data_IF_472700508595
#
_entry.id   IF_472700508595
#
_cell.length_a   1.000
_cell.length_b   1.000
_cell.length_c   1.000
_cell.angle_alpha   90.00
_cell.angle_beta   90.00
_cell.angle_gamma   90.00
#
_symmetry.space_group_name_H-M   'P 1'
#
loop_
_entity.id
_entity.type
_entity.pdbx_description
1 polymer ?
#
# COMPACT_ATOMS: atom_id res chain seq x y z
N UNK A 1 -16.20 20.68 -8.04
CA UNK A 1 -14.28 20.60 -7.58
C UNK A 1 -13.33 19.83 -8.01
N UNK A 2 -13.62 18.28 -8.08
CA UNK A 2 -12.48 17.80 -9.12
C UNK A 2 -12.52 17.88 -10.29
N UNK A 3 -13.64 17.13 -10.91
CA UNK A 3 -14.15 18.09 -12.41
C UNK A 3 -13.49 19.47 -12.74
N UNK A 4 -13.38 20.37 -12.14
CA UNK A 4 -13.31 21.83 -12.16
C UNK A 4 -11.55 21.70 -11.96
N UNK A 5 -10.87 20.83 -11.22
CA UNK A 5 -9.63 20.68 -11.12
C UNK A 5 -8.86 20.24 -12.20
N UNK A 6 -9.72 19.42 -12.53
CA UNK A 6 -9.24 18.46 -13.72
C UNK A 6 -8.95 19.44 -15.43
N UNK A 7 -9.95 20.66 -15.17
CA UNK A 7 -10.07 21.42 -16.82
C UNK A 7 -9.10 22.37 -16.41
N UNK A 8 -8.76 23.15 -15.52
CA UNK A 8 -8.53 23.95 -14.85
C UNK A 8 -7.10 24.38 -15.27
N UNK A 9 -6.25 25.61 -16.04
CA UNK A 9 -5.15 25.57 -16.52
C UNK A 9 -4.59 26.97 -15.62
N UNK A 10 -5.01 26.56 -14.69
CA UNK A 10 -4.01 28.23 -12.99
C UNK A 10 -3.08 27.46 -12.52
N UNK A 11 -1.68 28.63 -12.78
CA UNK A 11 -0.66 28.19 -11.94
C UNK A 11 -1.04 27.79 -10.52
N UNK A 12 -1.95 28.28 -9.92
CA UNK A 12 -2.22 27.97 -8.26
C UNK A 12 -3.25 27.01 -8.21
N UNK A 13 -3.55 26.09 -9.05
CA UNK A 13 -4.23 24.80 -9.47
C UNK A 13 -3.53 23.46 -9.58
N UNK A 14 -1.56 23.76 -9.44
CA UNK A 14 -1.65 22.80 -10.26
C UNK A 14 -1.36 21.09 -8.57
N UNK A 15 -1.60 21.55 -8.12
CA UNK A 15 -1.68 20.22 -7.03
C UNK A 15 -3.37 19.95 -6.46
N UNK A 16 -3.58 18.64 -6.48
CA UNK A 16 -4.64 18.36 -6.02
C UNK A 16 -4.34 16.95 -4.77
N UNK A 17 -4.66 17.33 -3.89
CA UNK A 17 -4.40 16.55 -3.21
C UNK A 17 -4.89 15.49 -1.86
N UNK A 18 -5.33 14.50 -2.10
CA UNK A 18 -6.10 13.45 -1.17
C UNK A 18 -5.33 13.37 -0.02
N UNK A 19 -6.14 13.99 1.32
CA UNK A 19 -5.57 13.37 2.50
C UNK A 19 -6.90 12.25 3.20
N UNK A 20 -6.39 11.74 4.03
CA UNK A 20 -7.35 10.54 4.45
C UNK A 20 -6.17 9.55 5.63
N UNK A 21 -7.09 9.42 7.05
CA UNK A 21 -6.50 8.28 7.50
C UNK A 21 -6.25 7.06 7.16
N UNK A 22 -5.52 6.27 8.22
CA UNK A 22 -4.73 4.91 7.53
C UNK A 22 -6.38 3.90 7.10
N UNK A 23 -6.16 3.25 6.27
CA UNK A 23 -7.25 2.26 5.76
C UNK A 23 -8.82 3.14 5.32
N UNK A 24 -8.58 4.59 4.83
CA UNK A 24 -9.39 4.98 4.58
C UNK A 24 -9.93 5.15 3.07
N UNK A 25 -9.30 4.25 2.17
CA UNK A 25 -9.35 4.21 0.59
C UNK A 25 -8.60 4.84 -0.13
N UNK A 26 -7.81 5.86 0.30
CA UNK A 26 -6.69 6.23 -0.75
C UNK A 26 -6.54 5.71 -1.98
N UNK A 27 -5.60 4.71 -1.31
CA UNK A 27 -4.88 4.00 -2.64
C UNK A 27 -5.73 3.32 -3.68
N UNK A 28 -7.27 2.47 -2.95
CA UNK A 28 -8.21 2.32 -3.85
C UNK A 28 -8.44 3.55 -4.79
N UNK A 29 -8.64 4.69 -4.43
CA UNK A 29 -9.27 5.72 -4.93
C UNK A 29 -8.08 6.38 -5.89
N UNK A 30 -7.13 5.89 -5.73
CA UNK A 30 -5.81 6.44 -6.77
C UNK A 30 -5.92 5.72 -7.89
N UNK A 31 -5.82 4.39 -7.54
CA UNK A 31 -6.27 3.03 -8.41
C UNK A 31 -7.21 3.28 -9.75
N UNK A 32 -8.43 3.94 -8.84
CA UNK A 32 -9.69 3.73 -9.75
C UNK A 32 -9.71 5.49 -10.69
N UNK A 33 -8.95 6.14 -9.88
CA UNK A 33 -8.97 7.73 -11.05
C UNK A 33 -7.69 7.29 -11.96
N UNK A 34 -6.56 6.36 -11.95
CA UNK A 34 -5.88 6.21 -12.88
C UNK A 34 -6.72 5.65 -13.91
N UNK A 35 -7.72 4.63 -13.31
CA UNK A 35 -8.10 4.04 -14.84
C UNK A 35 -9.46 4.30 -15.23
N UNK A 36 -9.56 5.18 -14.57
CA UNK A 36 -11.05 6.26 -14.68
C UNK A 36 -10.79 7.14 -15.96
N UNK A 37 -11.82 6.10 -16.85
CA UNK A 37 -11.83 7.00 -18.46
C UNK A 37 -12.35 8.50 -18.53
N UNK A 38 -13.45 9.06 -17.58
CA UNK A 38 -14.36 10.42 -17.09
C UNK A 38 -12.68 11.33 -16.84
N UNK A 39 -11.60 10.88 -15.53
CA UNK A 39 -10.59 11.51 -15.21
C UNK A 39 -9.80 11.77 -16.73
N UNK A 40 -9.64 10.56 -17.33
CA UNK A 40 -8.87 11.09 -18.55
C UNK A 40 -9.61 11.88 -20.09
N UNK A 41 -10.73 11.99 -20.00
CA UNK A 41 -11.80 12.99 -21.39
C UNK A 41 -11.18 13.98 -19.78
N UNK A 42 -11.46 14.75 -18.55
CA UNK A 42 -11.38 15.52 -17.96
C UNK A 42 -9.89 16.22 -18.22
N UNK A 43 -8.68 15.46 -18.34
CA UNK A 43 -7.14 16.14 -18.47
C UNK A 43 -7.05 16.41 -19.98
N UNK A 44 -7.49 15.70 -20.39
CA UNK A 44 -7.29 15.95 -22.15
C UNK A 44 -7.95 16.88 -22.78
N UNK A 45 -9.33 17.81 -22.04
CA UNK A 45 -10.14 18.90 -21.88
C UNK A 45 -8.95 20.25 -21.44
N UNK A 46 -8.12 20.30 -20.51
CA UNK A 46 -6.88 20.75 -20.07
C UNK A 46 -5.77 20.83 -20.93
N UNK A 47 -5.63 19.31 -21.84
CA UNK A 47 -4.32 19.20 -22.24
C UNK A 47 -4.83 19.80 -23.78
N UNK A 48 -6.12 20.05 -24.35
CA UNK A 48 -6.35 21.03 -25.53
C UNK A 48 -5.36 20.06 -26.99
N UNK A 49 -5.00 21.13 -27.49
CA UNK A 49 -4.27 20.23 -28.36
C UNK A 49 -2.70 19.85 -28.24
N UNK A 50 -2.37 19.75 -26.95
CA UNK A 50 -1.75 19.12 -26.49
C UNK A 50 -1.19 17.72 -26.27
N UNK A 51 0.14 16.95 -26.01
CA UNK A 51 -0.46 15.38 -25.57
C UNK A 51 -0.12 14.91 -24.57
N UNK A 52 -1.12 14.88 -23.55
CA UNK A 52 -1.25 14.32 -22.09
C UNK A 52 -0.25 13.04 -21.77
N UNK A 53 0.63 13.05 -21.19
CA UNK A 53 1.53 12.28 -21.03
C UNK A 53 0.73 11.92 -19.20
N UNK A 54 0.20 10.72 -18.85
CA UNK A 54 0.01 10.70 -17.17
C UNK A 54 1.39 9.78 -16.62
N UNK A 55 1.40 10.20 -15.69
CA UNK A 55 2.41 9.12 -15.24
C UNK A 55 2.14 9.00 -13.65
N UNK A 56 2.97 7.47 -13.36
CA UNK A 56 2.60 7.33 -11.74
C UNK A 56 3.41 6.55 -11.31
N UNK A 57 3.38 7.15 -9.83
CA UNK A 57 4.15 6.49 -8.79
C UNK A 57 3.46 6.16 -7.45
N UNK A 58 3.44 4.73 -7.04
CA UNK A 58 2.44 4.72 -5.83
C UNK A 58 4.19 3.96 -4.99
N UNK A 59 4.36 4.72 -3.73
CA UNK A 59 4.85 4.26 -2.40
C UNK A 59 4.08 3.42 -1.93
N UNK A 60 5.41 2.45 -2.11
CA UNK A 60 4.89 1.03 -1.16
C UNK A 60 5.76 0.81 0.04
N UNK A 61 5.69 1.51 1.44
CA UNK A 61 6.26 1.09 2.67
C UNK A 61 6.59 -0.70 2.84
N UNK A 62 5.72 -1.57 2.28
CA UNK A 62 6.31 -3.04 2.31
C UNK A 62 6.73 -3.62 1.00
N UNK A 63 7.02 -2.73 0.35
CA UNK A 63 7.90 -2.74 -0.94
C UNK A 63 9.32 -3.00 -1.15
N UNK A 64 10.19 -2.84 -2.32
CA UNK A 64 11.40 -2.54 -2.69
C UNK A 64 11.77 -1.25 -1.86
N UNK A 65 13.05 -1.52 -1.48
CA UNK A 65 13.68 -0.14 -1.11
C UNK A 65 14.02 0.90 -2.38
N UNK A 66 13.74 0.46 -3.68
CA UNK A 66 13.26 1.37 -4.69
C UNK A 66 11.80 2.10 -4.84
N UNK A 67 10.63 1.21 -3.89
CA UNK A 67 9.72 1.43 -4.12
C UNK A 67 8.79 2.34 -2.97
N UNK A 68 9.80 2.15 -2.00
CA UNK A 68 9.97 3.56 -1.12
C UNK A 68 10.81 4.50 -1.19
N UNK A 69 11.94 4.85 -1.65
CA UNK A 69 12.59 5.96 -2.15
C UNK A 69 12.41 6.89 -2.52
N UNK A 70 13.53 7.99 -2.28
CA UNK A 70 12.80 9.21 -3.83
C UNK A 70 13.90 8.53 -4.74
N UNK A 71 15.14 8.21 -4.94
CA UNK A 71 16.04 7.14 -5.48
C UNK A 71 14.71 6.44 -7.38
N UNK A 72 13.77 6.00 -6.42
CA UNK A 72 12.71 4.91 -7.54
C UNK A 72 12.16 5.97 -7.48
N UNK A 73 11.20 6.91 -6.82
CA UNK A 73 10.44 7.97 -7.76
C UNK A 73 11.01 8.70 -8.96
N UNK A 74 11.96 8.97 -8.52
CA UNK A 74 12.82 9.87 -9.65
C UNK A 74 13.03 8.69 -11.09
N UNK A 75 13.92 7.95 -10.50
CA UNK A 75 14.00 7.05 -12.15
C UNK A 75 12.68 6.03 -12.49
N UNK A 76 11.67 6.37 -11.99
CA UNK A 76 10.82 5.58 -12.36
C UNK A 76 9.84 6.76 -13.23
N UNK A 77 9.91 7.61 -13.11
CA UNK A 77 9.19 9.08 -13.63
C UNK A 77 10.37 9.46 -14.96
N UNK A 78 11.35 9.58 -14.33
CA UNK A 78 12.16 9.60 -15.68
C UNK A 78 12.20 8.79 -16.86
N UNK A 79 12.30 7.36 -16.27
CA UNK A 79 11.70 6.51 -17.31
C UNK A 79 10.37 6.19 -18.38
N UNK A 80 9.55 7.04 -17.21
CA UNK A 80 8.25 6.81 -18.09
C UNK A 80 8.12 8.15 -19.31
N UNK A 81 8.84 9.19 -18.51
CA UNK A 81 8.97 10.08 -19.60
C UNK A 81 9.88 9.95 -20.95
N UNK A 82 10.84 9.50 -20.58
CA UNK A 82 12.06 9.50 -21.84
C UNK A 82 11.58 8.56 -22.31
N UNK A 83 10.73 7.20 -22.15
CA UNK A 83 10.21 6.42 -22.98
C UNK A 83 9.03 7.01 -24.10
N UNK A 84 8.26 8.14 -23.60
CA UNK A 84 7.52 8.93 -24.42
C UNK A 84 7.61 9.76 -25.03
N UNK A 85 8.73 10.57 -24.95
CA UNK A 85 9.23 11.45 -25.57
C UNK A 85 11.34 11.22 -25.86
N UNK A 86 11.21 10.17 -26.43
CA UNK A 86 12.78 9.84 -26.87
C UNK A 86 13.63 10.62 -26.61
N UNK A 87 13.53 11.88 -27.96
CA UNK A 87 13.93 12.89 -28.63
C UNK A 87 15.34 13.80 -27.43
N UNK A 88 14.41 13.41 -26.27
CA UNK A 88 14.93 14.98 -25.28
C UNK A 88 15.81 13.80 -24.38
N UNK A 89 16.23 12.39 -24.84
CA UNK A 89 17.09 12.31 -23.77
C UNK A 89 18.64 12.47 -24.53
N UNK A 90 19.18 12.85 -25.59
CA UNK A 90 20.09 13.34 -26.19
C UNK A 90 20.56 14.40 -25.79
N UNK A 91 19.43 15.33 -25.14
CA UNK A 91 19.39 17.13 -24.49
C UNK A 91 19.87 16.38 -22.96
N UNK A 92 18.83 16.30 -22.13
CA UNK A 92 18.79 15.97 -21.04
C UNK A 92 19.94 15.31 -20.74
N UNK A 93 20.16 13.85 -21.00
CA UNK A 93 21.39 12.60 -20.74
C UNK A 93 22.69 12.74 -20.95
N UNK A 94 23.03 13.86 -22.01
CA UNK A 94 23.98 14.36 -23.01
C UNK A 94 25.46 13.73 -22.03
N UNK A 95 25.77 14.03 -21.32
CA UNK A 95 26.81 13.90 -19.88
C UNK A 95 26.97 12.39 -19.64
N UNK A 96 25.82 11.96 -19.23
CA UNK A 96 25.68 10.49 -18.98
C UNK A 96 26.00 9.63 -20.30
N UNK A 97 25.22 10.01 -21.13
CA UNK A 97 25.28 9.19 -22.64
C UNK A 97 27.13 9.24 -22.77
N UNK A 98 27.84 10.18 -22.63
CA UNK A 98 29.39 10.10 -22.95
C UNK A 98 29.80 9.25 -21.86
N UNK A 99 29.33 9.55 -20.83
CA UNK A 99 30.07 8.60 -19.58
C UNK A 99 30.17 7.35 -19.75
N UNK A 100 28.66 6.61 -19.80
CA UNK A 100 28.31 5.23 -20.75
C UNK A 100 29.28 5.05 -21.65
N UNK A 101 29.52 5.97 -22.67
CA UNK A 101 30.21 5.58 -23.55
C UNK A 101 31.33 5.52 -23.42
N UNK A 102 32.37 6.01 -22.62
CA UNK A 102 33.61 5.87 -22.11
C UNK A 102 34.06 4.82 -21.32
N UNK A 103 32.79 3.95 -20.93
CA UNK A 103 32.75 3.15 -19.52
C UNK A 103 32.60 1.70 -20.80
N UNK A 104 32.07 1.97 -21.94
CA UNK A 104 31.52 0.50 -22.97
C UNK A 104 32.94 0.74 -24.12
N UNK A 105 33.64 1.63 -24.59
CA UNK A 105 34.78 1.74 -25.11
C UNK A 105 36.01 1.32 -24.12
N UNK A 106 35.84 1.49 -22.67
CA UNK A 106 36.99 1.02 -21.98
C UNK A 106 36.50 -0.53 -21.06
N UNK A 107 35.38 -1.25 -22.16
CA UNK A 107 35.44 -2.74 -22.03
C UNK A 107 34.72 -3.03 -20.16
N UNK A 108 34.03 -2.21 -19.85
CA UNK A 108 33.39 -2.08 -18.48
C UNK A 108 32.19 -2.40 -19.25
N UNK A 109 31.08 -3.55 -18.91
CA UNK A 109 29.88 -3.92 -18.89
C UNK A 109 28.90 -2.54 -18.00
N UNK A 110 28.09 -1.80 -18.50
CA UNK A 110 27.13 -0.33 -17.93
C UNK A 110 27.12 -0.64 -16.67
N UNK A 111 27.54 -1.43 -15.90
CA UNK A 111 27.06 -0.73 -14.23
C UNK A 111 28.10 0.15 -13.79
N UNK A 112 28.63 0.84 -14.45
CA UNK A 112 29.81 2.08 -14.31
C UNK A 112 28.96 3.42 -14.36
N UNK A 113 28.09 3.76 -15.00
CA UNK A 113 27.22 4.95 -14.81
C UNK A 113 26.23 4.91 -13.43
N UNK A 114 26.90 5.57 -12.53
CA UNK A 114 26.16 6.16 -11.13
C UNK A 114 25.50 7.25 -11.47
N UNK A 115 24.21 7.26 -11.14
CA UNK A 115 23.02 8.35 -11.59
C UNK A 115 23.29 8.89 -9.50
N UNK A 116 23.85 10.23 -8.82
CA UNK A 116 23.57 10.73 -7.88
C UNK A 116 22.26 11.33 -7.59
N UNK A 117 21.70 11.55 -6.52
CA UNK A 117 20.53 11.93 -6.63
C UNK A 117 20.30 13.16 -6.97
N UNK A 118 21.08 14.46 -6.31
CA UNK A 118 21.35 15.31 -7.10
C UNK A 118 20.54 15.33 -8.53
N UNK A 119 21.29 15.05 -9.24
CA UNK A 119 21.68 14.28 -10.69
C UNK A 119 20.25 14.33 -11.20
N UNK A 120 19.76 13.13 -10.40
CA UNK A 120 18.52 12.74 -10.99
C UNK A 120 17.41 13.57 -10.31
N UNK A 121 17.38 14.72 -9.62
CA UNK A 121 16.24 15.65 -9.81
C UNK A 121 16.61 16.64 -10.25
N UNK A 122 17.31 17.10 -11.06
CA UNK A 122 18.13 18.23 -12.07
C UNK A 122 17.12 17.70 -13.03
N UNK A 123 17.85 16.51 -13.52
CA UNK A 123 17.47 16.20 -14.86
C UNK A 123 16.04 15.42 -14.84
N UNK A 124 15.31 15.39 -13.43
CA UNK A 124 13.87 14.89 -13.80
C UNK A 124 12.92 16.54 -14.33
N UNK A 125 13.84 17.58 -13.63
CA UNK A 125 13.52 18.70 -13.97
C UNK A 125 13.65 19.37 -15.44
N UNK A 126 14.52 18.67 -15.81
CA UNK A 126 15.19 19.33 -17.51
C UNK A 126 14.27 18.80 -18.21
N UNK A 127 13.53 17.25 -17.84
CA UNK A 127 12.93 16.35 -18.43
C UNK A 127 11.52 17.07 -18.62
N UNK A 128 11.38 17.59 -17.90
CA UNK A 128 10.06 18.09 -17.70
C UNK A 128 9.75 19.08 -18.44
N UNK A 129 10.69 20.15 -17.92
CA UNK A 129 10.62 21.13 -19.28
C UNK A 129 10.36 21.49 -20.59
N UNK A 130 11.90 20.22 -20.89
CA UNK A 130 11.97 20.10 -22.30
C UNK A 130 10.75 19.00 -23.10
N UNK A 131 10.13 18.36 -22.39
CA UNK A 131 9.12 17.53 -22.40
C UNK A 131 7.90 18.71 -22.75
N UNK A 132 7.53 19.65 -22.16
CA UNK A 132 6.35 20.96 -22.35
C UNK A 132 6.98 21.73 -23.41
N UNK A 133 8.04 21.62 -23.27
CA UNK A 133 8.20 22.71 -24.09
C UNK A 133 8.31 22.02 -26.06
N UNK A 134 8.17 20.51 -25.90
CA UNK A 134 7.78 19.70 -27.12
C UNK A 134 6.07 19.94 -26.66
N UNK A 135 4.93 19.69 -27.90
CA UNK A 135 3.82 20.12 -26.96
C UNK A 135 2.81 19.21 -26.55
N UNK A 136 3.33 18.82 -24.93
CA UNK A 136 2.80 17.76 -24.51
C UNK A 136 2.74 18.21 -22.78
N UNK A 137 1.78 18.02 -22.35
CA UNK A 137 1.54 18.23 -20.63
C UNK A 137 1.76 16.88 -20.14
N UNK A 138 2.19 17.34 -18.64
CA UNK A 138 2.05 15.94 -17.92
C UNK A 138 1.24 16.12 -16.53
N UNK A 139 0.94 14.79 -16.61
CA UNK A 139 -0.45 14.74 -15.43
C UNK A 139 0.71 13.48 -14.52
N UNK A 140 0.87 14.01 -13.48
CA UNK A 140 1.61 12.52 -12.38
C UNK A 140 0.44 12.43 -11.41
N UNK A 141 0.11 10.84 -10.87
CA UNK A 141 -0.26 10.41 -9.82
C UNK A 141 0.71 9.75 -8.64
N UNK A 142 0.76 10.14 -7.65
CA UNK A 142 1.57 9.58 -6.97
C UNK A 142 0.69 9.11 -5.21
N UNK A 143 0.95 8.01 -5.11
CA UNK A 143 0.26 7.88 -3.43
C UNK A 143 1.03 7.09 -2.68
N UNK A 144 0.58 7.49 -1.25
CA UNK A 144 1.18 6.94 -0.22
C UNK A 144 2.38 8.14 -0.18
N UNK A 145 2.76 9.30 -0.35
CA UNK A 145 3.90 10.30 -0.09
C UNK A 145 4.20 10.08 1.84
N UNK A 146 3.52 9.55 2.43
CA UNK A 146 3.70 9.78 4.00
C UNK A 146 4.69 8.18 4.11
N UNK A 147 4.51 7.16 2.94
CA UNK A 147 5.02 6.11 2.99
C UNK A 147 6.46 6.23 2.64
N UNK A 148 7.16 7.03 2.20
CA UNK A 148 8.55 7.67 2.20
C UNK A 148 9.93 7.37 2.76
N UNK A 149 10.46 6.62 2.82
CA UNK A 149 11.48 5.87 3.77
C UNK A 149 12.77 7.08 4.58
N UNK A 150 12.58 8.40 3.75
CA UNK A 150 13.71 9.70 4.22
C UNK A 150 12.65 10.62 4.16
N UNK A 151 13.10 12.08 5.10
CA UNK A 151 12.78 13.31 5.09
C UNK A 151 11.52 13.91 4.39
N UNK A 152 10.11 13.77 4.68
CA UNK A 152 8.73 13.97 4.07
C UNK A 152 8.89 15.67 3.35
N UNK A 153 9.94 16.74 3.94
CA UNK A 153 10.42 17.61 3.43
C UNK A 153 10.94 17.56 1.92
N UNK A 154 12.07 16.58 1.80
CA UNK A 154 12.04 16.49 0.23
C UNK A 154 11.56 15.75 -0.69
N UNK A 155 10.69 15.27 -0.57
CA UNK A 155 8.83 14.72 -1.61
C UNK A 155 8.59 16.13 -1.92
N UNK A 156 8.39 16.90 -0.60
CA UNK A 156 7.66 18.25 -0.63
C UNK A 156 8.61 18.99 -1.17
N UNK A 157 9.39 19.27 -1.27
CA UNK A 157 10.19 19.70 -2.31
C UNK A 157 10.18 19.57 -3.65
N UNK A 158 10.08 18.38 -4.29
CA UNK A 158 9.84 17.97 -5.01
C UNK A 158 9.08 18.15 -5.58
N UNK A 159 7.47 18.02 -5.26
CA UNK A 159 6.68 18.62 -5.72
C UNK A 159 5.97 19.60 -6.25
N UNK A 160 6.98 20.20 -5.08
CA UNK A 160 6.61 22.08 -5.34
C UNK A 160 7.21 22.70 -6.58
N UNK A 161 8.52 21.92 -6.90
CA UNK A 161 9.33 22.57 -7.93
C UNK A 161 8.42 22.16 -9.22
N UNK A 162 8.00 20.64 -9.50
CA UNK A 162 6.92 20.13 -10.34
C UNK A 162 6.05 20.91 -9.97
N UNK A 163 5.19 21.25 -9.48
CA UNK A 163 3.86 22.73 -9.20
C UNK A 163 4.16 23.57 -9.84
N UNK A 164 5.52 24.15 -10.18
CA UNK A 164 6.03 25.75 -10.19
C UNK A 164 6.10 25.63 -11.89
N UNK A 165 6.12 24.19 -12.51
CA UNK A 165 5.81 23.95 -13.95
C UNK A 165 4.83 24.20 -14.89
N UNK A 166 4.53 25.05 -15.66
CA UNK A 166 3.29 25.18 -16.38
C UNK A 166 2.87 23.97 -17.15
N UNK A 167 1.98 23.83 -16.96
CA UNK A 167 1.14 22.39 -18.33
C UNK A 167 1.55 21.25 -17.16
N UNK A 168 1.84 21.41 -16.16
CA UNK A 168 1.95 20.12 -15.01
C UNK A 168 0.69 20.29 -14.14
N UNK A 169 0.27 18.62 -13.72
CA UNK A 169 -0.66 19.01 -12.71
C UNK A 169 -0.18 17.30 -12.16
N UNK A 170 -0.41 17.55 -10.89
CA UNK A 170 -0.33 16.85 -9.76
C UNK A 170 -1.21 15.97 -9.12
N UNK A 171 -1.76 15.10 -8.81
CA UNK A 171 -2.43 14.51 -7.88
C UNK A 171 -1.74 13.35 -6.59
N UNK A 172 -1.89 14.12 -6.01
CA UNK A 172 -0.88 13.38 -4.65
C UNK A 172 -1.90 12.55 -3.59
N UNK A 173 -1.27 11.77 -2.87
CA UNK A 173 -2.36 11.11 -1.88
C UNK A 173 -1.27 10.69 -0.77
N UNK A 174 -1.73 11.64 0.24
CA UNK A 174 -0.90 11.06 2.04
C UNK A 174 -2.25 10.89 3.07
N UNK A 175 -1.34 10.11 4.33
CA UNK A 175 -2.08 10.66 5.03
C UNK A 175 -2.12 12.49 6.07
N UNK A 176 -3.13 12.51 6.51
CA UNK A 176 -2.91 14.08 6.71
C UNK A 176 -2.14 14.67 8.41
N UNK A 177 -0.94 14.21 7.55
CA UNK A 177 0.52 14.61 9.05
C UNK A 177 0.05 16.62 8.64
N UNK A 178 1.02 16.61 9.30
CA UNK A 178 1.38 18.51 9.04
C UNK A 178 1.92 18.95 8.67
N UNK A 179 3.03 17.66 7.99
CA UNK A 179 3.96 18.58 6.74
C UNK A 179 3.38 18.84 5.74
N UNK A 180 2.02 17.24 5.23
CA UNK A 180 1.50 17.67 3.86
C UNK A 180 0.22 18.97 3.99
N UNK A 181 -0.54 18.72 5.11
CA UNK A 181 -1.17 19.67 5.36
C UNK A 181 -0.82 21.15 5.29
N UNK A 182 0.10 21.57 5.90
CA UNK A 182 0.73 23.00 5.88
C UNK A 182 1.14 23.37 4.40
N UNK A 183 1.74 22.45 4.02
CA UNK A 183 2.24 22.37 2.10
C UNK A 183 1.29 22.01 0.93
N UNK A 184 -0.23 21.98 1.20
CA UNK A 184 -0.90 21.19 0.01
C UNK A 184 -2.26 21.46 0.52
N UNK A 185 -2.67 21.56 1.99
CA UNK A 185 -4.00 21.71 2.64
C UNK A 185 -4.38 22.99 2.32
N UNK A 186 -3.63 24.21 2.34
CA UNK A 186 -3.87 25.31 3.03
C UNK A 186 -5.34 25.97 1.50
N UNK A 187 -5.62 25.48 0.81
CA UNK A 187 -6.88 25.59 -0.43
C UNK A 187 -7.75 24.53 -0.52
N UNK A 188 -9.27 24.80 0.57
CA UNK A 188 -9.92 23.70 0.53
C UNK A 188 -11.04 23.69 -0.83
N UNK A 189 -10.25 23.70 -1.89
CA UNK A 189 -11.20 23.46 -3.29
C UNK A 189 -10.36 22.62 -3.56
N UNK A 190 -8.82 22.02 -3.70
CA UNK A 190 -8.23 21.33 -4.22
C UNK A 190 -7.76 20.59 -3.01
N UNK A 191 -8.38 20.30 -1.58
CA UNK A 191 -7.82 19.24 -0.73
C UNK A 191 -9.45 18.61 -0.70
N UNK A 192 -9.49 17.14 -0.90
CA UNK A 192 -9.87 15.99 -0.42
C UNK A 192 -9.95 15.22 0.62
N UNK A 193 -10.37 15.83 1.33
CA UNK A 193 -10.66 14.58 2.69
C UNK A 193 -11.44 13.25 2.55
N UNK A 194 -10.57 12.29 1.96
CA UNK A 194 -11.26 10.91 1.62
C UNK A 194 -12.30 10.52 2.70
N UNK A 195 -11.42 10.24 4.03
CA UNK A 195 -12.44 10.05 5.35
C UNK A 195 -13.42 10.47 5.74
N UNK A 196 -13.73 11.70 5.37
CA UNK A 196 -15.06 12.39 5.26
C UNK A 196 -16.06 12.00 4.65
N UNK A 197 -16.12 11.25 3.62
CA UNK A 197 -17.11 10.86 2.10
C UNK A 197 -17.49 9.75 2.24
N UNK A 198 -16.75 8.83 2.80
CA UNK A 198 -16.60 7.53 2.85
C UNK A 198 -18.02 6.96 3.58
N UNK A 199 -19.04 7.29 4.20
CA UNK A 199 -19.88 6.62 5.40
C UNK A 199 -20.96 6.05 4.22
N UNK A 200 -21.85 6.72 2.61
CA UNK A 200 -22.22 5.84 2.51
C UNK A 200 -21.95 4.46 1.98
N UNK A 201 -20.62 4.77 1.42
CA UNK A 201 -19.92 3.41 0.96
C UNK A 201 -19.38 2.79 2.29
N UNK A 202 -19.22 3.21 3.49
CA UNK A 202 -18.95 2.12 4.59
C UNK A 202 -20.59 1.46 4.95
N UNK A 203 -21.72 2.31 4.69
CA UNK A 203 -22.86 1.85 4.86
C UNK A 203 -23.38 0.64 3.86
N UNK A 204 -23.18 0.76 2.94
CA UNK A 204 -23.22 -0.24 1.57
C UNK A 204 -22.55 -1.23 2.16
N UNK A 205 -21.56 -1.11 2.22
CA UNK A 205 -19.84 -2.34 2.64
C UNK A 205 -20.78 -3.26 3.79
N UNK A 206 -21.12 -2.24 4.63
CA UNK A 206 -21.10 -3.22 6.05
C UNK A 206 -22.62 -3.66 6.11
N UNK A 207 -23.77 -3.29 5.21
CA UNK A 207 -24.95 -4.07 4.77
C UNK A 207 -24.61 -5.15 3.84
N UNK A 208 -24.28 -5.16 2.41
CA UNK A 208 -23.79 -5.99 1.36
C UNK A 208 -22.91 -7.31 2.41
N UNK A 209 -21.86 -7.03 3.45
CA UNK A 209 -21.52 -8.15 4.01
C UNK A 209 -22.08 -8.56 5.13
N UNK A 210 -23.03 -8.26 5.62
CA UNK A 210 -24.06 -8.63 6.51
C UNK A 210 -25.33 -9.80 5.56
N UNK A 211 -25.94 -8.94 5.10
CA UNK A 211 -26.94 -9.29 4.50
C UNK A 211 -26.52 -10.47 3.67
N UNK A 212 -25.58 -10.70 3.09
CA UNK A 212 -24.71 -12.15 2.59
C UNK A 212 -25.09 -13.30 3.07
N UNK A 213 -25.38 -12.91 4.75
CA UNK A 213 -25.65 -14.52 5.31
C UNK A 213 -27.68 -14.32 5.61
N UNK A 214 -27.84 -15.42 5.19
CA UNK A 214 -29.45 -15.48 5.63
C UNK A 214 -30.03 -15.33 6.01
N UNK A 215 -29.99 -15.45 7.50
CA UNK A 215 -30.10 -15.52 8.72
C UNK A 215 -30.25 -13.80 9.32
N UNK A 216 -28.91 -12.79 8.61
CA UNK A 216 -29.08 -11.67 8.72
C UNK A 216 -29.82 -10.91 7.82
N UNK A 217 -30.30 -11.48 6.91
CA UNK A 217 -30.67 -10.78 5.91
C UNK A 217 -32.73 -10.93 6.51
N UNK A 218 -33.50 -11.74 7.18
CA UNK A 218 -34.06 -11.94 7.61
C UNK A 218 -34.06 -11.24 8.77
N UNK A 219 -32.77 -10.68 9.61
CA UNK A 219 -33.06 -10.03 10.98
C UNK A 219 -32.91 -8.36 10.12
N UNK A 220 -32.53 -8.19 9.55
CA UNK A 220 -32.69 -6.44 8.72
C UNK A 220 -33.96 -6.53 8.03
N UNK A 221 -34.92 -7.21 7.85
CA UNK A 221 -36.43 -6.97 7.73
C UNK A 221 -37.04 -7.12 8.73
N UNK A 222 -36.69 -7.54 9.50
CA UNK A 222 -37.51 -7.70 10.94
C UNK A 222 -37.32 -7.42 12.11
N UNK A 223 -36.37 -6.71 12.65
CA UNK A 223 -35.67 -6.31 13.12
C UNK A 223 -34.79 -4.62 13.31
N UNK A 224 -35.35 -4.12 13.82
CA UNK A 224 -35.23 -2.31 13.78
C UNK A 224 -33.59 -2.33 13.98
N UNK A 225 -33.58 -2.97 15.16
CA UNK A 225 -32.07 -3.13 15.67
C UNK A 225 -30.96 -3.16 15.18
N UNK A 226 -30.97 -3.91 13.48
CA UNK A 226 -30.33 -4.33 13.23
C UNK A 226 -29.71 -2.61 12.16
N UNK A 227 -31.03 -1.46 11.70
CA UNK A 227 -30.70 -0.19 11.54
C UNK A 227 -29.63 0.67 12.10
N UNK A 228 -29.80 0.42 13.39
CA UNK A 228 -29.25 0.95 14.71
C UNK A 228 -27.60 0.41 14.49
N UNK A 229 -27.67 -0.96 15.21
CA UNK A 229 -26.20 -1.72 14.32
C UNK A 229 -25.53 -1.08 13.48
N UNK A 230 -26.05 -0.82 12.25
CA UNK A 230 -25.79 -0.74 10.99
C UNK A 230 -25.06 0.96 10.68
N UNK A 231 -26.44 1.61 11.75
CA UNK A 231 -25.87 2.77 12.23
C UNK A 231 -24.72 3.25 12.69
N UNK A 232 -24.29 2.30 14.16
CA UNK A 232 -23.40 2.61 15.23
C UNK A 232 -22.66 2.39 14.32
N UNK A 233 -22.21 1.40 13.39
CA UNK A 233 -21.12 0.93 12.77
C UNK A 233 -20.24 1.78 11.95
N UNK A 234 -21.32 2.18 11.41
CA UNK A 234 -20.58 3.89 10.36
C UNK A 234 -20.70 4.93 11.05
N UNK A 235 -21.07 5.39 11.85
CA UNK A 235 -20.67 6.93 12.79
C UNK A 235 -19.17 6.42 13.81
N UNK A 236 -19.09 5.41 13.98
CA UNK A 236 -18.10 4.74 14.70
C UNK A 236 -16.61 4.77 13.83
N UNK A 237 -16.48 4.61 12.46
CA UNK A 237 -16.05 3.89 11.71
C UNK A 237 -14.97 4.83 11.26
N UNK A 238 -15.55 6.25 11.60
CA UNK A 238 -14.97 7.73 11.62
C UNK A 238 -13.91 7.34 10.02
N UNK A 239 -14.80 7.02 8.70
CA UNK A 239 -14.18 6.73 7.82
C UNK A 239 -12.92 6.03 7.47
N UNK A 240 -12.97 4.81 8.05
CA UNK A 240 -11.88 4.03 8.05
C UNK A 240 -12.56 2.42 7.75
N UNK A 241 -12.21 2.25 6.48
CA UNK A 241 -12.41 0.65 5.86
C UNK A 241 -11.69 -0.20 6.81
N UNK A 242 -11.03 -0.32 6.97
CA UNK A 242 -9.88 -1.35 7.91
C UNK A 242 -10.54 -1.19 9.00
N UNK A 243 -11.02 -0.49 10.09
CA UNK A 243 -11.83 -0.69 11.19
C UNK A 243 -12.86 -1.34 11.15
N UNK A 244 -13.93 -0.85 9.88
CA UNK A 244 -15.13 -1.33 9.63
C UNK A 244 -14.67 -2.97 9.17
N UNK A 245 -13.95 -3.16 8.28
CA UNK A 245 -13.29 -4.71 8.32
C UNK A 245 -13.22 -5.47 9.01
N UNK A 246 -12.37 -5.13 10.12
CA UNK A 246 -12.19 -5.57 11.47
C UNK A 246 -13.38 -5.64 12.48
N UNK A 247 -13.92 -5.17 12.61
CA UNK A 247 -15.40 -4.84 13.58
C UNK A 247 -16.38 -6.19 12.42
N UNK A 248 -16.86 -5.93 11.32
CA UNK A 248 -17.69 -6.73 10.75
C UNK A 248 -16.54 -8.45 10.52
N UNK A 249 -15.93 -8.34 10.31
CA UNK A 249 -15.15 -10.16 10.91
C UNK A 249 -15.10 -10.35 12.31
N UNK A 250 -14.91 -9.74 13.17
CA UNK A 250 -15.55 -9.91 14.55
C UNK A 250 -16.96 -10.20 14.71
N UNK A 251 -18.05 -9.69 13.87
CA UNK A 251 -19.16 -9.85 14.33
C UNK A 251 -19.82 -11.20 13.37
N UNK A 252 -19.24 -11.37 12.31
CA UNK A 252 -19.23 -12.53 11.33
C UNK A 252 -19.03 -13.93 12.37
N UNK A 253 -18.53 -13.90 13.18
CA UNK A 253 -17.99 -14.84 14.21
C UNK A 253 -19.08 -15.68 14.68
N UNK A 254 -19.88 -14.07 15.62
CA UNK A 254 -21.47 -14.16 16.03
C UNK A 254 -22.41 -15.13 15.09
N UNK A 255 -22.48 -14.63 13.91
CA UNK A 255 -23.56 -14.62 12.79
C UNK A 255 -23.53 -15.84 12.60
N UNK A 256 -21.78 -16.93 12.49
CA UNK A 256 -21.73 -17.89 12.00
C UNK A 256 -22.14 -18.65 13.21
N UNK A 257 -22.39 -18.29 14.71
CA UNK A 257 -22.79 -19.19 15.89
C UNK A 257 -24.31 -18.97 15.88
N UNK A 258 -25.09 -18.23 14.84
CA UNK A 258 -26.17 -17.87 15.13
C UNK A 258 -26.72 -17.07 15.87
N UNK A 259 -25.86 -16.36 16.64
CA UNK A 259 -26.06 -15.41 17.64
C UNK A 259 -27.32 -13.97 17.26
N UNK A 260 -28.37 -14.09 18.60
CA UNK A 260 -29.05 -12.98 18.49
C UNK A 260 -28.71 -11.76 18.05
N UNK A 261 -29.24 -10.74 17.49
CA UNK A 261 -29.16 -9.29 17.39
C UNK A 261 -28.46 -8.38 18.78
N UNK A 262 -29.03 -8.72 19.67
CA UNK A 262 -28.62 -8.05 20.92
C UNK A 262 -26.97 -8.45 21.62
N UNK A 263 -26.73 -9.64 21.06
CA UNK A 263 -25.45 -10.34 21.49
C UNK A 263 -24.31 -9.97 20.39
N UNK A 264 -24.56 -9.65 19.27
CA UNK A 264 -23.64 -8.82 18.39
C UNK A 264 -23.75 -7.16 18.36
N UNK A 265 -25.07 -6.43 18.79
CA UNK A 265 -24.68 -5.36 19.37
C UNK A 265 -23.77 -5.03 20.96
N UNK A 266 -23.86 -6.06 21.54
CA UNK A 266 -23.29 -6.43 22.98
C UNK A 266 -21.53 -6.52 22.02
N UNK A 267 -21.84 -7.51 21.34
CA UNK A 267 -19.79 -7.90 20.91
C UNK A 267 -19.46 -6.77 20.38
N UNK A 268 -20.24 -5.72 19.31
CA UNK A 268 -19.51 -4.49 18.54
C UNK A 268 -19.29 -3.57 19.75
N UNK A 269 -20.02 -3.18 20.70
CA UNK A 269 -19.86 -2.33 21.91
C UNK A 269 -18.31 -2.80 22.83
N UNK A 270 -18.12 -4.05 22.45
CA UNK A 270 -16.93 -4.45 22.89
C UNK A 270 -15.78 -4.44 22.26
N UNK A 271 -15.86 -4.21 20.98
CA UNK A 271 -14.90 -3.54 19.80
C UNK A 271 -14.28 -1.55 19.77
N UNK A 272 -12.89 -2.11 20.23
CA UNK A 272 -12.16 -0.67 20.57
C UNK A 272 -12.61 0.51 19.27
N UNK A 273 -12.38 1.60 19.36
CA UNK A 273 -12.63 2.47 18.45
C UNK A 273 -11.31 2.65 18.07
N UNK A 274 -10.36 2.57 18.47
CA UNK A 274 -8.97 2.98 18.14
C UNK A 274 -8.07 1.73 17.69
N UNK A 275 -7.80 1.95 16.49
CA UNK A 275 -6.87 0.91 15.66
C UNK A 275 -5.63 0.03 16.32
N UNK A 276 -5.35 1.03 17.12
CA UNK A 276 -4.42 0.08 18.52
C UNK A 276 -4.73 -0.70 19.34
N UNK A 277 -5.84 -0.28 19.83
CA UNK A 277 -6.44 -0.75 20.58
C UNK A 277 -7.00 -2.44 20.07
N UNK A 278 -7.81 -2.14 18.58
CA UNK A 278 -8.26 -3.21 18.26
C UNK A 278 -6.74 -4.62 17.98
N UNK A 279 -6.01 -4.40 17.59
CA UNK A 279 -4.71 -4.70 17.34
C UNK A 279 -3.92 -5.72 18.86
N UNK A 280 -4.53 -4.72 19.76
CA UNK A 280 -3.71 -4.78 20.98
C UNK A 280 -4.64 -6.34 21.04
N UNK A 281 -6.22 -5.84 21.11
CA UNK A 281 -7.22 -7.18 21.49
C UNK A 281 -6.92 -8.66 20.69
N UNK A 282 -7.06 -8.09 19.37
CA UNK A 282 -6.63 -9.28 18.61
C UNK A 282 -5.45 -9.61 18.97
N UNK A 283 -4.23 -9.29 19.41
CA UNK A 283 -3.23 -9.97 19.80
C UNK A 283 -3.58 -10.70 21.19
N UNK A 284 -4.18 -10.57 21.89
CA UNK A 284 -4.32 -11.18 23.58
C UNK A 284 -5.70 -12.33 23.16
N UNK A 285 -6.12 -12.44 22.47
CA UNK A 285 -7.22 -13.28 21.97
C UNK A 285 -6.55 -14.77 21.12
N UNK A 286 -5.52 -14.20 20.62
CA UNK A 286 -4.64 -15.74 19.65
C UNK A 286 -4.34 -16.55 21.01
N UNK A 287 -4.39 -17.54 20.79
CA UNK A 287 -4.61 -19.22 21.56
C UNK A 287 -2.77 -18.88 22.62
N UNK A 288 -3.22 -18.98 23.16
CA UNK A 288 -1.73 -19.67 24.20
C UNK A 288 -0.74 -20.35 23.10
N UNK A 289 -1.06 -21.11 22.62
CA UNK A 289 -0.26 -22.71 21.87
C UNK A 289 0.48 -21.72 20.52
N UNK A 290 -0.92 -20.88 20.14
CA UNK A 290 -0.25 -20.22 19.03
C UNK A 290 0.61 -18.85 18.77
N UNK A 291 0.70 -18.39 20.49
CA UNK A 291 2.05 -17.16 20.85
C UNK A 291 3.02 -17.01 20.15
N UNK A 292 3.67 -18.02 20.54
CA UNK A 292 5.23 -17.97 20.10
C UNK A 292 5.45 -17.85 18.77
N UNK A 293 4.40 -19.09 17.81
CA UNK A 293 4.77 -19.06 16.44
C UNK A 293 4.19 -17.62 15.75
N UNK A 294 2.62 -16.98 16.17
CA UNK A 294 2.62 -15.39 15.96
C UNK A 294 3.50 -14.48 15.88
N UNK A 295 3.80 -14.74 17.05
CA UNK A 295 5.37 -13.64 17.48
C UNK A 295 6.32 -13.93 16.70
N UNK A 296 6.92 -14.78 15.89
CA UNK A 296 7.91 -14.95 15.13
C UNK A 296 7.45 -14.15 13.91
N UNK A 297 6.29 -15.21 13.43
CA UNK A 297 5.62 -14.47 12.38
C UNK A 297 5.39 -12.77 12.05
N UNK A 298 5.48 -12.44 12.54
CA UNK A 298 5.23 -10.88 13.07
C UNK A 298 6.22 -10.43 13.81
N UNK A 299 7.51 -10.63 14.18
CA UNK A 299 8.57 -9.88 14.01
C UNK A 299 9.42 -10.37 12.72
N UNK A 300 9.39 -11.21 11.90
CA UNK A 300 10.21 -11.74 10.95
C UNK A 300 9.70 -10.69 9.75
N UNK A 301 8.00 -10.42 9.56
CA UNK A 301 7.01 -9.39 8.27
C UNK A 301 7.42 -7.76 9.31
N UNK A 302 7.73 -7.67 10.51
CA UNK A 302 7.69 -6.38 10.86
C UNK A 302 9.22 -5.97 10.10
N UNK A 303 10.07 -7.03 10.38
CA UNK A 303 11.69 -6.37 10.20
C UNK A 303 12.23 -6.75 8.95
N UNK A 304 11.37 -7.66 8.13
CA UNK A 304 12.02 -7.57 6.65
C UNK A 304 12.83 -6.73 6.15
N UNK A 305 13.62 -6.26 5.72
CA UNK A 305 14.59 -5.33 4.89
C UNK A 305 14.51 -4.05 5.60
N UNK A 306 14.83 -4.41 6.85
CA UNK A 306 15.35 -3.81 7.59
C UNK A 306 16.71 -3.44 8.26
N UNK A 307 17.41 -5.13 7.66
CA UNK A 307 19.08 -5.35 7.82
C UNK A 307 19.35 -4.93 6.73
N UNK A 308 20.40 -3.80 7.00
CA UNK A 308 21.26 -3.23 5.49
C UNK A 308 22.05 -4.14 5.00
N UNK A 309 21.89 -5.76 5.41
CA UNK A 309 22.86 -6.32 4.81
C UNK A 309 22.62 -7.82 4.53
N UNK A 310 21.16 -7.94 4.12
CA UNK A 310 20.32 -9.30 4.12
C UNK A 310 20.35 -9.14 2.31
N UNK A 311 20.79 -10.55 2.06
CA UNK A 311 20.38 -10.83 0.22
C UNK A 311 19.28 -11.25 0.27
N UNK A 312 18.81 -11.33 2.02
CA UNK A 312 16.95 -11.87 1.50
C UNK A 312 16.33 -10.47 1.28
N UNK A 313 15.58 -10.28 0.55
CA UNK A 313 14.76 -8.84 0.81
C UNK A 313 13.45 -9.10 0.88
N UNK A 314 12.63 -10.26 1.05
CA UNK A 314 11.58 -10.87 1.33
C UNK A 314 11.45 -12.23 2.27
N UNK A 315 10.53 -12.85 2.56
CA UNK A 315 10.50 -14.04 3.19
C UNK A 315 9.24 -14.77 2.51
N UNK A 316 9.65 -15.58 1.70
CA UNK A 316 8.64 -16.52 0.91
C UNK A 316 7.67 -16.87 1.93
N UNK A 317 6.59 -17.43 1.72
CA UNK A 317 5.55 -18.15 2.55
C UNK A 317 5.91 -19.42 2.99
N UNK A 318 6.96 -20.31 1.85
CA UNK A 318 7.59 -21.56 1.86
C UNK A 318 8.71 -21.72 3.43
N UNK A 319 9.42 -20.47 3.39
CA UNK A 319 10.77 -20.15 4.06
C UNK A 319 9.98 -20.64 5.76
N UNK A 320 8.03 -20.14 6.03
CA UNK A 320 7.43 -20.04 6.99
C UNK A 320 7.54 -22.02 7.31
N UNK A 321 7.16 -22.53 6.59
CA UNK A 321 7.46 -24.23 6.98
C UNK A 321 8.28 -24.62 7.73
N UNK A 322 9.47 -24.08 7.40
CA UNK A 322 10.81 -24.34 7.94
C UNK A 322 11.06 -23.80 9.25
N UNK A 323 10.24 -22.16 9.72
CA UNK A 323 10.69 -21.95 10.92
C UNK A 323 10.72 -22.89 12.02
N UNK A 324 9.03 -23.80 11.94
CA UNK A 324 9.17 -24.55 13.17
C UNK A 324 9.56 -25.78 12.99
N UNK A 325 10.63 -26.49 12.56
CA UNK A 325 11.11 -27.21 12.42
C UNK A 325 11.69 -27.86 13.81
N UNK A 326 10.87 -28.61 14.68
CA UNK A 326 11.81 -28.64 16.01
C UNK A 326 12.73 -29.23 16.22
N UNK A 327 13.70 -29.31 14.97
CA UNK A 327 14.81 -29.56 15.23
C UNK A 327 15.93 -28.85 15.45
N UNK A 328 17.15 -28.76 16.47
CA UNK A 328 18.00 -27.83 16.56
C UNK A 328 19.06 -28.88 15.48
N UNK A 329 19.50 -27.64 14.35
CA UNK A 329 20.46 -27.82 13.70
C UNK A 329 19.45 -28.69 12.37
N UNK A 330 18.19 -28.45 11.91
CA UNK A 330 17.51 -29.09 11.30
C UNK A 330 18.10 -29.08 9.56
N UNK A 331 18.18 -27.90 9.28
CA UNK A 331 19.13 -27.22 7.82
C UNK A 331 20.70 -27.83 7.45
N UNK A 332 21.15 -28.22 9.02
CA UNK A 332 22.52 -28.93 8.47
C UNK A 332 22.45 -30.60 8.54
N UNK A 333 21.35 -30.67 9.10
CA UNK A 333 20.94 -32.91 9.20
C UNK A 333 20.01 -32.63 8.09
N UNK A 334 19.10 -31.77 7.90
CA UNK A 334 18.70 -32.26 6.55
C UNK A 334 18.59 -32.96 5.44
N UNK A 335 18.51 -33.95 4.98
CA UNK A 335 18.89 -34.61 3.92
C UNK A 335 18.79 -34.29 2.73
N UNK A 336 19.39 -33.62 1.88
CA UNK A 336 19.00 -33.22 0.49
C UNK A 336 18.46 -34.30 -0.46
N UNK A 337 17.23 -34.21 -0.74
CA UNK A 337 16.37 -35.08 -1.25
C UNK A 337 15.26 -34.15 -2.31
N UNK A 338 15.02 -34.69 -3.39
CA UNK A 338 14.24 -34.14 -4.66
C UNK A 338 12.62 -34.46 -3.83
N UNK A 339 12.16 -32.82 -3.85
CA UNK A 339 10.76 -32.43 -3.79
C UNK A 339 10.04 -32.72 -4.61
N UNK A 340 8.58 -33.48 -4.60
CA UNK A 340 8.00 -33.32 -5.92
C UNK A 340 7.27 -31.83 -5.96
N UNK A 341 7.06 -31.66 -7.05
CA UNK A 341 6.23 -29.95 -7.22
C UNK A 341 4.67 -30.20 -6.17
N UNK A 342 4.28 -31.41 -6.33
CA UNK A 342 2.69 -31.83 -5.48
C UNK A 342 2.60 -31.58 -3.99
N UNK A 343 4.22 -31.55 -3.56
CA UNK A 343 5.04 -31.97 -2.16
C UNK A 343 4.87 -30.33 -2.05
N UNK A 344 5.20 -29.58 -2.55
CA UNK A 344 5.80 -28.54 -2.87
C UNK A 344 4.51 -27.38 -2.13
N UNK A 345 3.45 -27.98 -3.56
CA UNK A 345 1.76 -27.14 -3.41
C UNK A 345 1.55 -27.37 -1.65
N UNK A 346 1.79 -28.63 -1.58
CA UNK A 346 1.38 -29.27 -0.47
C UNK A 346 1.21 -28.55 1.32
N UNK A 347 2.95 -28.46 1.28
CA UNK A 347 3.93 -27.55 2.10
C UNK A 347 3.38 -25.57 2.15
N UNK A 348 3.51 -25.67 1.03
CA UNK A 348 2.95 -24.28 0.91
C UNK A 348 1.18 -23.76 0.87
N UNK A 349 0.45 -24.68 0.54
CA UNK A 349 -0.90 -24.22 1.24
C UNK A 349 -1.47 -24.58 2.52
N UNK A 350 -0.54 -25.54 2.97
CA UNK A 350 -0.89 -25.83 4.77
C UNK A 350 -0.09 -24.79 5.34
N UNK A 351 0.99 -24.34 4.93
CA UNK A 351 1.74 -23.34 5.45
C UNK A 351 0.71 -21.71 5.59
N UNK A 352 0.06 -21.63 4.36
CA UNK A 352 -0.83 -20.76 4.15
C UNK A 352 -1.82 -20.30 5.06
N UNK A 353 -2.71 -21.84 5.30
CA UNK A 353 -3.60 -21.74 6.59
C UNK A 353 -3.04 -21.83 7.62
N UNK A 354 -1.66 -21.98 7.78
CA UNK A 354 -1.43 -21.83 9.30
C UNK A 354 -1.04 -20.37 9.89
N UNK A 355 -0.64 -19.53 8.71
CA UNK A 355 -0.37 -18.43 8.95
C UNK A 355 -1.67 -17.44 8.86
N UNK A 356 -2.73 -17.52 8.34
CA UNK A 356 -4.04 -16.92 8.08
C UNK A 356 -4.64 -17.30 9.41
N UNK A 357 -4.42 -18.94 10.17
CA UNK A 357 -5.03 -19.26 11.55
C UNK A 357 -4.36 -18.37 12.60
N UNK A 358 -2.77 -18.72 12.84
CA UNK A 358 -2.04 -18.35 13.94
C UNK A 358 -2.29 -16.89 13.76
N UNK A 359 -2.28 -16.01 12.96
CA UNK A 359 -1.58 -14.43 12.52
C UNK A 359 -3.18 -13.86 13.12
N UNK A 360 -4.39 -14.81 13.22
CA UNK A 360 -5.87 -13.87 13.56
C UNK A 360 -6.34 -12.89 12.61
N UNK A 361 -5.76 -13.42 11.29
CA UNK A 361 -6.13 -12.52 10.12
C UNK A 361 -5.71 -10.94 10.09
N UNK A 362 -4.45 -10.83 10.89
CA UNK A 362 -3.49 -9.63 10.65
C UNK A 362 -2.56 -9.87 9.53
N UNK A 363 -2.18 -10.92 9.50
CA UNK A 363 -0.94 -11.15 8.19
C UNK A 363 -2.36 -12.55 7.51
N UNK A 364 -1.87 -11.95 6.05
CA UNK A 364 -2.47 -12.62 4.87
C UNK A 364 -1.55 -13.40 3.96
N UNK A 365 -1.60 -14.59 3.93
CA UNK A 365 -1.04 -15.61 2.92
C UNK A 365 -2.04 -16.48 1.78
N UNK A 366 -1.61 -15.74 0.43
CA UNK A 366 -2.59 -16.54 -0.53
C UNK A 366 -2.41 -17.35 -1.11
N UNK A 367 -3.21 -18.75 -0.86
CA UNK A 367 -3.04 -19.87 -1.07
C UNK A 367 -2.75 -19.76 -2.68
N UNK A 368 -1.91 -20.93 -3.30
CA UNK A 368 -1.60 -20.66 -4.88
C UNK A 368 -2.86 -20.80 -5.57
N UNK A 369 -2.74 -20.00 -6.62
CA UNK A 369 -4.19 -20.33 -7.89
C UNK A 369 -3.79 -21.36 -8.97
N UNK A 370 -5.23 -21.73 -9.28
CA UNK A 370 -5.92 -23.07 -10.30
C UNK A 370 -4.76 -22.39 -10.93
N UNK A 371 -4.44 -21.04 -11.71
CA UNK A 371 -3.34 -20.84 -12.61
C UNK A 371 -2.06 -21.53 -13.21
N UNK A 372 -1.79 -22.53 -14.06
CA UNK A 372 -0.50 -23.42 -13.76
C UNK A 372 1.09 -22.83 -13.73
N UNK A 373 1.14 -23.35 -12.53
CA UNK A 373 2.60 -24.02 -12.68
C UNK A 373 3.56 -22.87 -12.99
N UNK A 374 4.34 -22.13 -12.26
CA UNK A 374 5.76 -21.70 -12.13
C UNK A 374 6.26 -21.32 -11.00
N UNK A 375 7.16 -21.87 -10.38
CA UNK A 375 8.10 -21.50 -9.19
C UNK A 375 8.07 -20.23 -8.47
N UNK A 376 7.76 -19.51 -9.20
CA UNK A 376 7.04 -17.94 -8.92
C UNK A 376 6.15 -17.68 -7.82
N UNK A 377 5.14 -18.86 -7.72
CA UNK A 377 4.07 -18.94 -7.18
C UNK A 377 4.38 -18.96 -5.31
N UNK A 378 6.10 -19.81 -5.67
CA UNK A 378 6.29 -20.41 -4.17
C UNK A 378 7.03 -19.03 -3.41
N UNK A 379 7.21 -18.22 -4.20
CA UNK A 379 8.11 -16.90 -3.91
C UNK A 379 7.35 -15.66 -3.35
N UNK A 380 5.82 -15.97 -3.31
CA UNK A 380 4.83 -14.82 -2.74
C UNK A 380 5.30 -14.76 -1.30
N UNK A 381 5.84 -13.20 -0.81
CA UNK A 381 5.13 -13.62 0.98
C UNK A 381 3.99 -13.20 1.20
N UNK A 382 4.13 -14.00 2.65
CA UNK A 382 2.66 -12.98 3.63
C UNK A 382 2.96 -11.91 3.80
N UNK A 383 2.12 -11.42 4.25
CA UNK A 383 1.77 -9.62 4.23
C UNK A 383 0.63 -9.14 5.02
N UNK A 384 0.71 -7.80 6.09
CA UNK A 384 0.21 -7.44 6.72
C UNK A 384 -1.67 -7.08 5.96
N UNK A 385 -2.55 -7.06 6.85
CA UNK A 385 -4.04 -6.72 5.80
C UNK A 385 -3.23 -5.23 6.22
N UNK A 386 -3.20 -4.24 6.63
CA UNK A 386 -2.52 -3.21 6.56
C UNK A 386 -1.02 -2.29 6.82
N UNK A 387 -0.66 -1.68 6.33
CA UNK A 387 0.79 -0.77 6.38
C UNK A 387 0.64 -0.33 8.57
N UNK A 388 -0.28 -0.21 8.66
CA UNK A 388 -0.72 0.30 10.06
C UNK A 388 -0.45 -1.03 11.20
N UNK A 389 -0.82 -2.17 10.68
CA UNK A 389 -0.57 -3.21 11.92
C UNK A 389 0.77 -3.71 12.02
N UNK A 390 1.40 -3.14 10.69
CA UNK A 390 3.35 -3.56 11.14
C UNK A 390 3.65 -2.62 11.47
N UNK A 391 3.06 -0.92 11.24
CA UNK A 391 3.91 -0.17 12.11
C UNK A 391 2.95 0.00 13.71
N UNK A 392 1.85 -0.46 13.95
CA UNK A 392 1.80 -0.69 15.60
C UNK A 392 2.55 -1.71 16.11
N UNK A 393 3.09 -2.94 15.48
CA UNK A 393 4.00 -4.09 15.88
C UNK A 393 5.23 -3.60 16.17
N UNK A 394 5.74 -2.63 14.88
CA UNK A 394 7.06 -2.43 15.19
C UNK A 394 7.32 -1.08 16.50
N UNK A 395 6.52 -0.64 16.37
CA UNK A 395 6.04 0.39 17.85
C UNK A 395 5.89 -0.29 19.13
N UNK A 396 5.93 -1.29 19.25
CA UNK A 396 5.19 -2.04 20.36
C UNK A 396 6.46 -3.29 20.38
N UNK A 397 7.56 -3.45 19.95
CA UNK A 397 8.58 -4.93 20.29
C UNK A 397 8.72 -4.59 21.19
N UNK A 398 8.69 -4.45 22.06
CA UNK A 398 8.73 -4.58 23.46
C UNK A 398 7.88 -5.07 24.31
N UNK A 399 6.13 -5.00 23.43
CA UNK A 399 5.30 -5.50 24.30
C UNK A 399 5.90 -7.39 24.87
N UNK A 400 5.13 -7.68 25.93
CA UNK A 400 4.71 -8.88 26.46
C UNK A 400 4.67 -9.91 25.64
N UNK A 401 3.74 -9.99 24.57
CA UNK A 401 2.91 -10.64 23.65
C UNK A 401 4.28 -11.18 22.60
N UNK A 402 5.18 -10.00 21.97
CA UNK A 402 6.07 -10.55 21.31
C UNK A 402 7.35 -11.04 21.94
N UNK A 403 7.95 -10.79 22.94
CA UNK A 403 8.73 -11.38 23.63
C UNK A 403 8.70 -12.66 23.61
N UNK A 404 7.43 -13.33 23.89
CA UNK A 404 6.93 -14.30 24.38
C UNK A 404 7.24 -15.02 22.81
N UNK A 405 7.35 -15.05 22.13
CA UNK A 405 8.26 -15.54 20.41
C UNK A 405 9.60 -15.62 20.66
N UNK A 406 10.44 -15.05 21.29
CA UNK A 406 11.43 -14.57 21.42
C UNK A 406 12.59 -16.02 22.42
N UNK A 407 13.55 -16.74 21.84
CA UNK A 407 14.00 -17.57 22.75
C UNK A 407 14.76 -17.03 23.45
#
# INVERSE_FOLDING_TARGET
RFNEWLRTGRPDSNVFWISGRPGSGKSTLMKYLWRNTDVEKGLQGWAGDRTLIRLNFFFWAAGSSLEKSRKGLLRSLLFQILRRVPNIIRIVCHEKLKEAKRSIDGGILCEGVFWEESELVSTLIDVVEKAISSPFCLCFFMDGLDEYDGSSLEIVGIIKRLAEIADVKLYIASRPLSIFGDHFGQDDRWNLPIHKLTEDDIRLYTRDTLEANKTFRHISQNDGRYQDLVAEIVENAHGVFLWVTLVIRSLLVGITAKDQIEFLQGRFRDIPQDLNDMYEQILKKIDPVYKAHAAKIFLILAYQGTTLNSSVKFWPVLMFYYLDAEVKDFSVKLAIQDVSEDQVLERYNETCRTINKVCSGLVEAAAAGTEKRKYWNYLKPPFFIHQSAKEYLQAHTTSSFLRSGIP
#
